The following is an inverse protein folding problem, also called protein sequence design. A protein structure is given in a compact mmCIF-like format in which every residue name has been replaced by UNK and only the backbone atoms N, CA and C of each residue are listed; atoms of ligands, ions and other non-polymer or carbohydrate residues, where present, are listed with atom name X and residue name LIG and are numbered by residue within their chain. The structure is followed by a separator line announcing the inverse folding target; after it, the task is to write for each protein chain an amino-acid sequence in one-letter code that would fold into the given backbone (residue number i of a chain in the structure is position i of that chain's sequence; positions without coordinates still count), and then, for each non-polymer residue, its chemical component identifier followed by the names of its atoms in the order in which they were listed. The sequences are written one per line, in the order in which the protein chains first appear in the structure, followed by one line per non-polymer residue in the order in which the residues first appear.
data_IF_752172767666
#
_entry.id   IF_752172767666
#
_cell.length_a   1.000
_cell.length_b   1.000
_cell.length_c   1.000
_cell.angle_alpha   90.00
_cell.angle_beta   90.00
_cell.angle_gamma   90.00
#
_symmetry.space_group_name_H-M   'P 1'
#
loop_
_entity.id
_entity.type
_entity.pdbx_description
1 polymer ?
#
# COMPACT_ATOMS: atom_id res chain seq x y z
N UNK A 1 3.57 49.44 -25.10
CA UNK A 1 2.92 48.63 -25.38
C UNK A 1 2.95 47.14 -24.96
N UNK A 2 1.69 46.18 -24.81
CA UNK A 2 1.81 44.80 -23.98
C UNK A 2 3.58 44.16 -23.30
N UNK A 3 3.43 43.75 -22.23
CA UNK A 3 2.51 42.81 -20.86
C UNK A 3 2.44 41.79 -22.00
N UNK A 4 3.15 41.64 -22.71
CA UNK A 4 3.01 39.68 -23.08
C UNK A 4 3.71 38.67 -21.72
N UNK A 5 2.25 38.63 -20.42
CA UNK A 5 2.59 37.93 -19.31
C UNK A 5 2.26 36.40 -20.23
N UNK A 6 3.16 36.38 -20.60
CA UNK A 6 3.23 34.83 -21.02
C UNK A 6 2.41 33.84 -19.47
N UNK A 7 1.22 33.67 -19.01
CA UNK A 7 0.94 33.21 -18.06
C UNK A 7 1.14 31.36 -18.57
N UNK A 8 2.08 31.26 -18.42
CA UNK A 8 2.43 29.78 -18.29
C UNK A 8 1.58 29.40 -17.42
N UNK A 9 0.95 29.04 -17.99
CA UNK A 9 -0.02 28.38 -16.76
C UNK A 9 0.86 26.92 -16.22
N UNK A 10 1.44 27.00 -15.45
CA UNK A 10 2.12 25.93 -14.55
C UNK A 10 0.68 25.44 -14.11
N UNK A 11 0.37 24.17 -14.89
CA UNK A 11 -0.40 23.61 -14.13
C UNK A 11 0.77 22.84 -13.27
N UNK A 12 0.96 22.96 -12.01
CA UNK A 12 0.99 22.17 -11.15
C UNK A 12 0.33 20.95 -10.96
N UNK A 13 0.28 20.09 -11.69
CA UNK A 13 -0.09 18.85 -11.24
C UNK A 13 0.71 18.86 -9.49
N UNK A 14 -0.18 19.07 -9.30
CA UNK A 14 0.19 19.06 -7.51
C UNK A 14 -0.13 16.86 -7.67
N UNK A 15 0.89 16.46 -7.73
CA UNK A 15 0.28 15.00 -7.66
C UNK A 15 -0.37 14.63 -6.44
N UNK A 16 -2.02 15.16 -6.43
CA UNK A 16 -2.95 14.38 -5.63
C UNK A 16 -2.04 13.32 -4.73
N UNK A 17 -1.86 12.71 -3.97
CA UNK A 17 -1.04 11.85 -3.17
C UNK A 17 -2.37 10.85 -3.56
N UNK A 18 -2.68 10.01 -4.35
CA UNK A 18 -3.68 9.17 -4.22
C UNK A 18 -3.43 7.85 -3.17
N UNK A 19 -3.80 8.24 -2.30
CA UNK A 19 -4.10 7.13 -0.65
C UNK A 19 -4.97 6.48 -1.42
N UNK A 20 -4.40 5.07 -2.16
CA UNK A 20 -5.25 3.68 -1.96
C UNK A 20 -4.35 2.90 -2.91
N UNK A 21 -4.69 1.88 -3.17
CA UNK A 21 -4.11 0.21 -4.19
C UNK A 21 -3.97 1.13 -5.34
N UNK A 22 -2.92 1.16 -6.16
CA UNK A 22 -2.67 1.00 -7.37
C UNK A 22 -2.58 -0.23 -7.91
N UNK A 23 -2.79 0.02 -9.42
CA UNK A 23 -2.75 -0.90 -10.23
C UNK A 23 -1.59 -0.60 -11.11
N UNK A 24 -0.32 -1.14 -10.83
CA UNK A 24 0.73 -0.58 -11.55
C UNK A 24 0.77 -2.07 -12.67
N UNK A 25 0.89 -1.56 -13.56
CA UNK A 25 1.09 -3.11 -14.84
C UNK A 25 -0.45 -4.29 -14.42
N UNK A 26 -0.04 -5.23 -14.13
CA UNK A 26 -0.61 -6.19 -13.80
C UNK A 26 -0.76 -6.15 -12.24
N UNK A 27 -0.08 -5.79 -11.77
CA UNK A 27 0.17 -6.45 -9.98
C UNK A 27 -0.57 -4.81 -9.50
N UNK A 28 -1.75 -5.20 -8.02
CA UNK A 28 -2.07 -4.33 -7.26
C UNK A 28 -0.73 -3.70 -6.44
N UNK A 29 -0.39 -2.75 -6.27
CA UNK A 29 0.75 -1.80 -5.02
C UNK A 29 0.15 -0.97 -4.19
N UNK A 30 0.35 -0.73 -2.81
CA UNK A 30 0.31 0.32 -2.00
C UNK A 30 -1.25 -0.96 -0.92
N UNK A 31 -0.49 -1.66 -1.00
CA UNK A 31 -1.87 -2.58 -0.42
C UNK A 31 -1.57 -2.53 0.99
N UNK A 32 -2.58 -1.52 2.01
CA UNK A 32 -2.24 -1.37 3.14
C UNK A 32 -2.91 -2.29 3.98
N UNK A 33 -2.19 -3.04 5.20
CA UNK A 33 -2.67 -3.98 6.06
C UNK A 33 -2.35 -3.18 7.60
N UNK A 34 -3.23 -2.43 8.02
CA UNK A 34 -3.16 -2.30 9.72
C UNK A 34 -3.66 -3.25 10.56
N UNK A 35 -3.01 -3.22 11.03
CA UNK A 35 -3.51 -4.26 12.41
C UNK A 35 -3.62 -3.23 13.86
N UNK A 36 -4.86 -3.63 14.21
CA UNK A 36 -5.50 -2.36 15.37
C UNK A 36 -4.72 -2.84 16.49
N UNK A 37 -4.29 -1.72 17.40
CA UNK A 37 -3.52 -1.89 18.72
C UNK A 37 -4.17 -2.49 19.81
N UNK A 38 -5.49 -2.85 19.97
CA UNK A 38 -6.48 -3.21 20.51
C UNK A 38 -6.14 -4.86 20.16
N UNK A 39 -5.29 -5.17 19.29
CA UNK A 39 -5.39 -6.50 18.90
C UNK A 39 -4.15 -7.17 19.63
N UNK A 40 -3.97 -8.34 20.66
CA UNK A 40 -2.46 -8.77 21.27
C UNK A 40 -1.70 -8.87 20.52
N UNK A 41 -0.69 -8.71 20.84
CA UNK A 41 0.87 -9.02 20.30
C UNK A 41 1.07 -10.50 20.14
N UNK A 42 1.04 -11.43 18.60
CA UNK A 42 0.99 -12.36 18.42
C UNK A 42 2.38 -12.85 17.12
N UNK A 43 3.59 -13.20 17.49
CA UNK A 43 4.20 -13.57 16.73
C UNK A 43 4.06 -14.22 15.93
N UNK A 44 2.71 -15.28 15.40
CA UNK A 44 2.52 -15.37 14.19
C UNK A 44 1.45 -14.94 13.01
N UNK A 45 1.28 -14.23 13.70
CA UNK A 45 0.12 -13.18 13.21
C UNK A 45 0.65 -12.60 11.64
N UNK A 46 1.51 -11.70 11.67
CA UNK A 46 2.56 -11.09 10.71
C UNK A 46 2.79 -12.56 9.12
N UNK A 47 2.95 -13.54 9.59
CA UNK A 47 3.36 -14.85 9.11
C UNK A 47 1.91 -15.05 8.37
N UNK A 48 1.31 -15.42 9.02
CA UNK A 48 -0.14 -15.78 8.62
C UNK A 48 -1.07 -14.67 7.75
N UNK A 49 -1.16 -13.64 8.15
CA UNK A 49 -1.40 -12.04 6.96
C UNK A 49 -0.49 -12.53 5.99
N UNK A 50 0.81 -12.62 5.99
CA UNK A 50 1.06 -13.05 4.82
C UNK A 50 1.24 -14.07 3.88
N UNK A 51 0.59 -14.98 4.50
CA UNK A 51 0.46 -16.69 3.85
C UNK A 51 -0.69 -16.28 3.13
N UNK A 52 -2.15 -15.49 4.10
CA UNK A 52 -3.56 -15.05 3.32
C UNK A 52 -3.28 -14.68 2.13
N UNK A 53 -2.98 -13.13 2.06
CA UNK A 53 -1.99 -12.43 1.56
C UNK A 53 -2.05 -13.00 0.21
N UNK A 54 -0.94 -13.93 0.37
CA UNK A 54 0.18 -14.82 -1.10
C UNK A 54 -0.70 -15.84 -1.70
N UNK A 55 -1.86 -16.29 -1.12
CA UNK A 55 -3.54 -17.05 -1.45
C UNK A 55 -4.19 -16.39 -1.91
N UNK A 56 -4.88 -15.58 -1.27
CA UNK A 56 -5.81 -14.16 -1.62
C UNK A 56 -5.30 -13.79 -3.55
N UNK A 57 -3.62 -13.77 -3.66
CA UNK A 57 -3.34 -12.97 -4.86
C UNK A 57 -3.04 -14.20 -5.99
N UNK A 58 -3.22 -15.61 -5.16
CA UNK A 58 -3.03 -16.65 -6.03
C UNK A 58 -4.65 -16.94 -6.94
N UNK A 59 -5.46 -16.99 -5.82
CA UNK A 59 -7.06 -17.19 -5.91
C UNK A 59 -6.98 -15.65 -7.03
N UNK A 60 -7.09 -14.47 -7.17
CA UNK A 60 -7.54 -13.43 -8.09
C UNK A 60 -6.61 -13.35 -9.17
N UNK A 61 -5.70 -13.75 -8.92
CA UNK A 61 -4.57 -14.64 -10.67
C UNK A 61 -5.40 -15.32 -11.42
N UNK A 62 -5.93 -16.38 -10.56
CA UNK A 62 -6.29 -17.28 -11.59
C UNK A 62 -8.19 -17.07 -12.40
N UNK A 63 -8.77 -15.99 -11.04
CA UNK A 63 -10.09 -15.68 -11.04
C UNK A 63 -9.92 -14.53 -12.28
N UNK A 64 -9.17 -13.98 -12.68
CA UNK A 64 -8.75 -12.94 -13.84
C UNK A 64 -7.97 -13.70 -15.20
N UNK A 65 -8.25 -14.62 -15.44
CA UNK A 65 -7.70 -15.24 -16.39
C UNK A 65 -6.14 -14.93 -16.63
N UNK A 66 -5.00 -15.41 -15.24
CA UNK A 66 -3.92 -14.69 -15.07
C UNK A 66 -3.89 -13.63 -15.75
N UNK A 67 -4.43 -12.57 -14.95
CA UNK A 67 -4.29 -10.89 -15.53
C UNK A 67 -3.64 -10.15 -14.03
N UNK A 68 -4.20 -10.45 -12.76
CA UNK A 68 -3.75 -9.00 -11.81
C UNK A 68 -3.92 -10.03 -10.52
N UNK A 69 -3.01 -9.99 -10.01
CA UNK A 69 -2.26 -10.33 -8.11
C UNK A 69 -1.95 -8.83 -7.52
N UNK A 70 -1.47 -9.46 -6.09
CA UNK A 70 -1.08 -8.32 -5.30
C UNK A 70 0.29 -8.68 -5.64
N UNK A 71 0.77 -7.36 -5.87
CA UNK A 71 2.45 -7.47 -6.16
C UNK A 71 3.30 -6.97 -4.89
N UNK A 72 3.01 -5.96 -4.32
CA UNK A 72 3.19 -5.12 -3.26
C UNK A 72 2.38 -5.16 -1.95
N UNK A 73 2.42 -5.44 -0.50
CA UNK A 73 1.13 -5.04 0.38
C UNK A 73 2.30 -4.41 1.75
N UNK A 74 1.79 -3.90 1.91
CA UNK A 74 2.73 -3.11 3.73
C UNK A 74 1.79 -3.59 4.69
N UNK A 75 2.30 -4.11 5.65
CA UNK A 75 1.64 -4.06 6.94
C UNK A 75 2.01 -3.41 7.81
N UNK A 76 1.29 -2.78 8.62
CA UNK A 76 1.57 -1.64 9.24
C UNK A 76 0.96 -2.53 10.92
N UNK A 77 2.40 -2.38 11.72
CA UNK A 77 2.35 -3.37 13.11
C UNK A 77 2.30 -2.11 14.16
N UNK A 78 1.04 -2.38 14.97
CA UNK A 78 1.36 -1.27 15.83
C UNK A 78 2.13 -0.98 16.72
N UNK A 79 2.51 0.54 17.20
CA UNK A 79 3.30 0.65 18.07
C UNK A 79 3.73 0.29 19.20
N UNK A 80 2.02 -0.26 19.89
CA UNK A 80 2.65 -1.44 21.13
C UNK A 80 2.98 -2.07 21.07
N UNK A 81 3.37 -3.32 20.16
CA UNK A 81 3.98 -4.35 20.01
C UNK A 81 5.61 -4.25 19.75
N UNK A 82 6.18 -5.15 20.58
CA UNK A 82 7.47 -5.21 21.00
C UNK A 82 8.58 -6.48 21.08
N UNK A 83 7.87 -7.77 20.46
CA UNK A 83 8.61 -8.84 20.69
C UNK A 83 9.39 -8.73 19.58
N UNK A 84 8.92 -8.18 17.77
CA UNK A 84 9.66 -8.37 16.38
C UNK A 84 10.42 -7.56 16.32
N UNK A 85 11.89 -7.46 15.47
CA UNK A 85 12.22 -7.11 15.01
C UNK A 85 11.42 -5.92 13.39
N UNK A 86 9.94 -5.80 13.83
CA UNK A 86 9.30 -4.77 12.87
C UNK A 86 9.95 -3.54 12.14
N UNK A 87 10.39 -3.50 11.26
CA UNK A 87 10.91 -2.40 10.83
C UNK A 87 10.67 -1.04 10.72
N UNK A 88 11.48 0.18 10.92
CA UNK A 88 10.71 1.76 11.23
C UNK A 88 9.38 1.91 10.75
N UNK A 89 8.36 2.03 11.66
CA UNK A 89 7.16 2.43 11.42
C UNK A 89 7.24 3.88 10.80
N UNK A 90 6.65 3.53 9.88
CA UNK A 90 6.16 4.99 8.55
C UNK A 90 4.89 5.48 8.82
N UNK A 91 4.67 6.62 8.93
CA UNK A 91 3.15 6.66 9.40
C UNK A 91 2.71 7.06 7.69
N UNK A 92 1.79 6.23 7.51
CA UNK A 92 0.62 7.10 5.86
C UNK A 92 0.73 8.34 6.49
N UNK A 93 0.68 9.79 5.13
CA UNK A 93 0.69 11.38 5.50
C UNK A 93 0.19 11.48 4.98
#
# INVERSE_FOLDING_TARGET
MASEAVAVLLLVFLPGSTFGIKLEGNGYTDVLIAINPVVPENPLLIERIKEMMSNASSVLFTATEDKFYFEEITILVPPNWSQGDYGRTKTET
#
